data_IF_443476997642
#
_entry.id   IF_443476997642
#
_cell.length_a   1.000
_cell.length_b   1.000
_cell.length_c   1.000
_cell.angle_alpha   90.00
_cell.angle_beta   90.00
_cell.angle_gamma   90.00
#
_symmetry.space_group_name_H-M   'P 1'
#
loop_
_entity.id
_entity.type
_entity.pdbx_description
1 polymer ?
#
# COMPACT_ATOMS: atom_id res chain seq x y z
N UNK A 1 2.13 28.05 -6.81
CA UNK A 1 1.05 27.38 -6.13
C UNK A 1 0.43 26.31 -7.19
N UNK A 2 0.39 25.97 -8.04
CA UNK A 2 -0.53 25.03 -8.67
C UNK A 2 0.32 23.40 -8.18
N UNK A 3 1.29 23.70 -8.26
CA UNK A 3 2.32 22.50 -7.79
C UNK A 3 2.13 21.94 -6.27
N UNK A 4 2.13 22.80 -5.47
CA UNK A 4 1.77 22.59 -3.84
C UNK A 4 0.22 21.65 -3.79
N UNK A 5 -0.71 22.52 -4.50
CA UNK A 5 -1.86 22.01 -4.41
C UNK A 5 -2.11 20.62 -5.08
N UNK A 6 -1.21 20.30 -6.21
CA UNK A 6 -0.74 19.18 -6.62
C UNK A 6 -0.75 17.85 -5.25
N UNK A 7 1.01 18.07 -4.59
CA UNK A 7 1.03 17.55 -3.66
C UNK A 7 0.29 17.37 -2.70
N UNK A 8 -0.38 18.39 -1.95
CA UNK A 8 -1.46 18.64 -0.98
C UNK A 8 -2.47 16.84 -1.40
N UNK A 9 -3.05 17.23 -2.72
CA UNK A 9 -4.38 16.07 -3.08
C UNK A 9 -3.59 14.64 -3.27
N UNK A 10 -2.48 14.43 -4.01
CA UNK A 10 -1.96 13.40 -4.23
C UNK A 10 -1.76 13.12 -2.61
N UNK A 11 -0.78 13.55 -1.80
CA UNK A 11 -0.64 13.50 -0.68
C UNK A 11 -1.80 12.67 0.20
N UNK A 12 -2.72 13.35 0.27
CA UNK A 12 -4.04 13.28 1.24
C UNK A 12 -4.56 12.39 0.65
N UNK A 13 -4.77 11.96 -0.47
CA UNK A 13 -5.22 10.87 -1.29
C UNK A 13 -4.77 9.81 -1.40
N UNK A 14 -3.23 9.64 -1.37
CA UNK A 14 -2.75 8.55 -0.33
C UNK A 14 -2.25 7.77 0.39
N UNK A 15 -2.28 9.13 1.69
CA UNK A 15 -2.21 8.35 3.24
C UNK A 15 -3.80 8.21 3.17
N UNK A 16 -5.20 8.89 2.76
CA UNK A 16 -6.24 7.91 2.79
C UNK A 16 -6.50 6.63 2.96
N UNK A 17 -5.73 6.21 1.54
CA UNK A 17 -5.83 5.09 0.85
C UNK A 17 -4.91 4.02 1.92
N UNK A 18 -3.32 4.58 2.18
CA UNK A 18 -2.98 3.77 2.87
C UNK A 18 -3.36 3.46 4.49
N UNK A 19 -4.10 4.42 4.81
CA UNK A 19 -4.63 4.21 6.00
C UNK A 19 -5.99 3.39 6.35
N UNK A 20 -6.33 3.29 5.39
CA UNK A 20 -8.17 2.97 4.90
C UNK A 20 -8.03 1.29 4.57
N UNK A 21 -6.84 1.19 3.58
CA UNK A 21 -6.63 -0.05 2.72
C UNK A 21 -5.50 -0.61 2.89
N UNK A 22 -4.41 0.19 3.53
CA UNK A 22 -3.01 -0.14 2.97
C UNK A 22 -2.44 -0.14 1.88
N UNK A 23 -3.09 0.95 1.12
CA UNK A 23 -2.75 1.25 -0.48
C UNK A 23 -0.82 1.78 -0.01
N UNK A 24 0.15 1.47 -0.95
CA UNK A 24 1.28 2.16 -0.46
C UNK A 24 0.74 3.17 -1.32
N UNK A 25 1.45 4.61 -0.95
CA UNK A 25 1.42 5.94 -1.23
C UNK A 25 2.18 5.96 -2.70
N UNK A 26 2.67 5.51 -3.22
CA UNK A 26 3.43 5.37 -4.32
C UNK A 26 3.24 4.59 -5.66
N UNK A 27 1.76 4.53 -5.14
CA UNK A 27 0.73 3.98 -6.09
C UNK A 27 -0.37 5.36 -6.42
N UNK A 28 -0.42 6.34 -5.98
CA UNK A 28 -1.05 7.55 -5.83
C UNK A 28 0.31 8.74 -6.12
N UNK A 29 0.80 8.71 -5.52
CA UNK A 29 1.73 10.12 -5.24
C UNK A 29 2.83 10.38 -7.17
N UNK A 30 3.16 9.00 -7.05
CA UNK A 30 3.81 9.10 -8.20
C UNK A 30 3.21 9.24 -9.98
N UNK A 31 2.44 8.49 -10.08
CA UNK A 31 1.53 8.72 -11.03
C UNK A 31 1.05 10.11 -11.25
N UNK A 32 0.62 11.03 -10.29
CA UNK A 32 0.70 12.30 -10.23
C UNK A 32 1.69 13.13 -10.09
N UNK A 33 2.86 12.80 -9.85
CA UNK A 33 3.88 14.24 -10.17
C UNK A 33 4.47 14.08 -11.17
N UNK A 34 4.52 12.36 -12.04
CA UNK A 34 5.33 12.26 -13.40
C UNK A 34 3.80 13.33 -14.29
N UNK A 35 2.71 13.09 -14.36
CA UNK A 35 1.36 13.29 -15.40
C UNK A 35 1.27 14.31 -15.27
N UNK A 36 1.34 15.44 -13.57
CA UNK A 36 0.79 16.80 -13.73
C UNK A 36 2.05 17.74 -13.42
N UNK A 37 2.67 17.19 -13.07
CA UNK A 37 4.32 18.04 -12.81
C UNK A 37 5.52 17.50 -13.53
N UNK A 38 5.79 16.58 -14.40
CA UNK A 38 6.66 16.11 -15.42
C UNK A 38 7.58 15.51 -14.66
N UNK A 39 7.31 15.28 -13.47
CA UNK A 39 8.90 14.92 -12.50
C UNK A 39 9.29 13.44 -13.16
N UNK A 40 11.00 13.67 -13.27
CA UNK A 40 11.87 12.11 -13.40
C UNK A 40 10.79 11.57 -12.55
N UNK A 41 10.62 9.52 -13.17
CA UNK A 41 9.68 8.71 -12.53
C UNK A 41 10.40 7.80 -11.46
N UNK A 42 11.85 7.85 -11.66
CA UNK A 42 12.37 7.46 -11.00
C UNK A 42 12.53 8.54 -9.12
N UNK A 43 12.70 9.71 -9.48
CA UNK A 43 12.29 10.86 -8.26
C UNK A 43 10.66 10.62 -7.35
N UNK A 44 9.90 10.77 -8.40
CA UNK A 44 8.76 10.64 -7.99
C UNK A 44 8.31 9.54 -7.03
N UNK A 45 9.01 8.81 -7.56
CA UNK A 45 8.90 6.87 -6.55
C UNK A 45 9.76 7.07 -5.41
N UNK A 46 10.95 7.75 -5.48
CA UNK A 46 11.69 7.86 -4.25
C UNK A 46 10.67 9.06 -3.33
N UNK A 47 10.37 10.13 -3.79
CA UNK A 47 9.45 10.62 -2.89
C UNK A 47 8.18 10.35 -2.48
N UNK A 48 7.50 9.55 -3.23
CA UNK A 48 6.36 8.79 -2.64
C UNK A 48 6.25 7.63 -1.66
N UNK A 49 7.71 6.70 -1.65
CA UNK A 49 7.70 5.93 -0.65
C UNK A 49 8.38 6.35 0.05
N UNK A 50 9.34 7.02 0.40
CA UNK A 50 9.77 8.54 1.22
C UNK A 50 8.30 8.99 2.18
N UNK A 51 7.26 8.92 1.41
CA UNK A 51 5.91 9.46 2.54
C UNK A 51 5.42 8.30 3.14
N UNK A 52 5.16 7.14 1.99
CA UNK A 52 5.03 6.21 2.55
C UNK A 52 5.57 5.34 3.46
N UNK A 53 6.53 5.92 4.13
CA UNK A 53 7.78 5.39 5.59
C UNK A 53 7.01 5.81 6.48
N UNK A 54 6.82 7.05 6.55
CA UNK A 54 5.27 7.94 7.88
C UNK A 54 4.28 7.61 7.70
N UNK A 55 3.75 7.63 6.76
CA UNK A 55 1.91 7.19 6.63
C UNK A 55 2.02 5.74 6.94
N UNK A 56 2.78 5.05 6.68
CA UNK A 56 2.95 3.33 6.97
C UNK A 56 2.72 3.26 8.59
N UNK A 57 3.82 3.91 9.27
CA UNK A 57 4.30 4.13 10.56
C UNK A 57 3.03 4.14 11.78
N UNK A 58 2.82 5.80 10.98
CA UNK A 58 1.54 6.15 11.84
C UNK A 58 0.44 5.03 11.95
N UNK A 59 -0.13 4.79 10.47
CA UNK A 59 -1.31 4.27 10.53
C UNK A 59 -0.70 2.55 11.34
N UNK A 60 0.15 2.10 11.22
CA UNK A 60 0.57 0.72 11.96
C UNK A 60 0.45 0.60 13.46
N UNK A 61 1.14 1.94 13.85
CA UNK A 61 0.97 2.57 15.47
C UNK A 61 -0.61 2.56 15.57
N UNK A 62 -1.43 3.55 14.91
CA UNK A 62 -3.05 3.27 15.46
C UNK A 62 -3.71 1.90 15.17
N UNK A 63 -3.53 1.14 13.96
CA UNK A 63 -3.75 -0.42 14.48
C UNK A 63 -3.31 -0.79 15.59
N UNK A 64 -1.88 -0.99 15.91
CA UNK A 64 -1.20 -1.97 16.72
C UNK A 64 -1.69 -1.41 18.56
N UNK A 65 -2.29 0.01 18.58
CA UNK A 65 -2.56 0.33 19.79
C UNK A 65 -4.38 0.03 19.51
N UNK A 66 -5.10 -0.49 18.72
CA UNK A 66 -6.62 -1.18 18.79
C UNK A 66 -6.36 -2.47 18.64
N UNK A 67 -5.06 -3.19 18.52
CA UNK A 67 -4.73 -4.45 19.06
C UNK A 67 -5.31 -5.45 17.65
N UNK A 68 -5.43 -4.75 16.17
CA UNK A 68 -5.68 -4.69 15.19
C UNK A 68 -4.73 -4.89 14.35
N UNK A 69 -3.69 -5.78 14.63
CA UNK A 69 -2.09 -6.06 13.90
C UNK A 69 -1.87 -7.48 14.34
N UNK A 70 -1.31 -8.58 13.38
CA UNK A 70 -0.49 -9.83 13.67
C UNK A 70 0.62 -9.21 13.48
N UNK A 71 1.42 -9.27 14.63
CA UNK A 71 3.00 -8.90 14.38
C UNK A 71 3.74 -9.91 14.52
N UNK A 72 3.29 -11.27 15.35
CA UNK A 72 4.10 -12.47 15.00
C UNK A 72 3.88 -12.86 12.97
N UNK A 73 3.10 -13.07 12.54
CA UNK A 73 3.50 -13.70 11.25
C UNK A 73 3.35 -12.52 10.11
N UNK A 74 2.85 -11.19 10.91
CA UNK A 74 3.75 -9.70 10.16
C UNK A 74 4.95 -10.29 10.23
N UNK A 75 5.85 -10.30 10.77
CA UNK A 75 7.00 -10.37 10.74
C UNK A 75 7.45 -11.21 9.56
N UNK A 76 7.24 -12.78 10.24
CA UNK A 76 7.47 -13.79 8.84
C UNK A 76 7.24 -13.57 7.87
N UNK A 77 6.09 -12.79 7.49
CA UNK A 77 5.92 -12.52 6.38
C UNK A 77 6.45 -11.25 5.35
N UNK A 78 6.87 -10.19 6.25
CA UNK A 78 7.77 -9.27 5.70
C UNK A 78 8.91 -9.62 5.49
N UNK A 79 10.19 -10.87 6.17
CA UNK A 79 11.18 -11.42 5.85
C UNK A 79 10.88 -12.44 4.95
N UNK A 80 9.86 -12.85 4.38
CA UNK A 80 9.62 -13.16 3.21
C UNK A 80 9.24 -12.45 1.95
N UNK A 81 8.35 -11.16 1.97
CA UNK A 81 8.17 -10.27 1.13
C UNK A 81 9.63 -9.41 0.80
N UNK A 82 10.03 -9.50 1.77
CA UNK A 82 11.55 -8.19 1.82
C UNK A 82 12.57 -8.80 0.34
N UNK A 83 13.09 -10.55 0.85
CA UNK A 83 13.68 -11.38 0.29
C UNK A 83 12.97 -12.03 -0.89
N UNK A 84 11.87 -11.89 -1.58
CA UNK A 84 11.07 -12.77 -2.55
C UNK A 84 11.08 -10.88 -3.79
N UNK A 85 11.22 -10.30 -2.73
CA UNK A 85 10.78 -8.63 -3.62
C UNK A 85 11.96 -8.64 -4.11
N UNK A 86 13.42 -8.72 -3.57
CA UNK A 86 14.76 -8.66 -4.49
C UNK A 86 14.72 -9.68 -5.55
N UNK A 87 14.57 -10.95 -5.26
CA UNK A 87 14.29 -12.19 -6.49
C UNK A 87 12.96 -11.23 -7.67
N UNK A 88 12.15 -11.22 -7.38
CA UNK A 88 11.12 -10.42 -8.46
C UNK A 88 11.33 -9.39 -9.16
N UNK A 89 12.49 -8.20 -8.94
CA UNK A 89 13.14 -7.05 -9.19
C UNK A 89 13.42 -7.82 -10.49
N UNK A 90 14.59 -8.88 -9.42
CA UNK A 90 15.50 -9.43 -10.63
C UNK A 90 14.88 -10.19 -11.99
N UNK A 91 13.76 -10.85 -11.64
CA UNK A 91 13.05 -11.01 -12.72
C UNK A 91 12.68 -10.05 -13.75
N UNK A 92 12.13 -8.88 -13.33
CA UNK A 92 11.63 -7.46 -13.59
C UNK A 92 12.53 -7.49 -14.79
N UNK A 93 14.09 -7.19 -14.01
CA UNK A 93 14.92 -6.61 -15.19
C UNK A 93 14.90 -7.03 -16.65
N UNK A 94 14.32 -8.28 -16.96
CA UNK A 94 13.88 -9.04 -18.30
C UNK A 94 13.19 -8.81 -19.07
N UNK A 95 12.30 -7.66 -18.32
CA UNK A 95 10.58 -7.56 -18.94
C UNK A 95 10.37 -6.00 -19.41
N UNK A 96 9.71 -5.46 -20.35
CA UNK A 96 9.44 -4.49 -20.77
C UNK A 96 8.53 -3.09 -19.84
N UNK A 97 8.96 -2.54 -19.19
CA UNK A 97 8.38 -1.36 -18.43
C UNK A 97 6.81 -1.41 -18.56
N UNK A 98 6.06 -1.16 -19.63
CA UNK A 98 5.21 -0.79 -19.69
C UNK A 98 3.90 -1.80 -19.53
N UNK A 99 3.94 -2.63 -19.49
CA UNK A 99 3.23 -3.89 -18.79
C UNK A 99 2.97 -4.19 -17.31
N UNK A 100 4.04 -3.71 -16.03
CA UNK A 100 3.80 -3.44 -15.35
C UNK A 100 2.79 -2.72 -14.21
N UNK A 101 3.13 -1.47 -14.71
CA UNK A 101 2.39 -0.32 -13.85
C UNK A 101 0.74 -0.76 -14.35
N UNK A 102 -0.11 -1.31 -15.61
CA UNK A 102 -1.39 -1.22 -15.59
C UNK A 102 -2.08 -2.16 -14.95
N UNK A 103 -1.39 -3.23 -14.69
CA UNK A 103 -1.84 -4.55 -13.66
C UNK A 103 -2.23 -3.95 -12.47
N UNK A 104 -1.25 -3.08 -11.67
CA UNK A 104 -1.71 -2.64 -10.12
C UNK A 104 -2.94 -1.58 -10.24
N UNK A 105 -2.99 -0.74 -11.60
CA UNK A 105 -4.33 -0.18 -11.08
C UNK A 105 -5.35 -0.74 -11.36
N UNK A 106 -5.57 -1.50 -12.42
CA UNK A 106 -6.90 -2.52 -12.30
C UNK A 106 -6.44 -3.67 -11.46
N UNK A 107 -6.13 -4.02 -10.64
CA UNK A 107 -6.11 -4.76 -9.11
C UNK A 107 -6.58 -3.17 -8.40
N UNK A 108 -6.30 -2.20 -8.06
CA UNK A 108 -7.31 -1.18 -7.32
C UNK A 108 -8.62 -1.54 -7.22
N UNK A 109 -8.96 -1.05 -8.66
CA UNK A 109 -10.23 -0.53 -8.94
C UNK A 109 -11.11 -1.90 -8.67
N UNK A 110 -10.37 -3.48 -9.32
CA UNK A 110 -11.44 -4.43 -9.08
C UNK A 110 -11.73 -4.97 -7.64
N UNK A 111 -10.34 -4.58 -6.92
CA UNK A 111 -10.84 -4.90 -5.24
C UNK A 111 -11.47 -3.55 -4.77
N UNK A 112 -11.62 -2.36 -5.07
CA UNK A 112 -12.54 -1.65 -4.94
C UNK A 112 -13.96 -1.92 -5.03
N UNK A 113 -14.34 -2.48 -6.23
CA UNK A 113 -15.22 -2.73 -6.49
C UNK A 113 -15.58 -4.18 -5.67
N UNK A 114 -15.13 -4.90 -5.43
CA UNK A 114 -15.07 -6.56 -4.59
C UNK A 114 -15.60 -5.92 -3.21
N UNK A 115 -14.68 -4.69 -2.78
CA UNK A 115 -15.29 -4.53 -0.99
C UNK A 115 -16.69 -4.23 -1.46
N UNK A 116 -17.24 -3.39 -2.40
CA UNK A 116 -18.49 -2.76 -2.23
C UNK A 116 -19.75 -3.78 -2.02
N UNK A 117 -19.04 -4.88 -3.21
CA UNK A 117 -19.92 -6.15 -3.71
C UNK A 117 -19.94 -6.97 -2.52
N UNK A 118 -19.03 -7.38 -2.29
CA UNK A 118 -18.36 -8.73 -1.32
C UNK A 118 -17.68 -8.28 -0.34
N UNK A 119 -18.25 -7.27 0.67
CA UNK A 119 -17.62 -7.21 2.14
C UNK A 119 -16.90 -8.14 2.59
N UNK A 120 -15.78 -8.05 3.01
CA UNK A 120 -14.82 -8.81 3.66
C UNK A 120 -15.50 -8.90 5.17
N UNK A 121 -16.23 -9.93 5.67
CA UNK A 121 -16.95 -9.95 6.95
C UNK A 121 -16.19 -11.68 7.88
N UNK A 122 -15.35 -11.84 7.65
CA UNK A 122 -14.37 -12.41 8.45
C UNK A 122 -14.09 -12.04 9.80
N UNK A 123 -14.26 -12.48 10.83
CA UNK A 123 -14.12 -12.23 12.30
C UNK A 123 -12.51 -12.98 12.52
N UNK A 124 -12.03 -12.39 13.81
CA UNK A 124 -10.63 -12.83 14.45
C UNK A 124 -10.72 -14.04 14.56
N UNK A 125 -11.69 -14.63 15.21
CA UNK A 125 -12.06 -16.02 15.89
C UNK A 125 -11.96 -17.05 14.97
N UNK A 126 -12.43 -16.98 13.87
CA UNK A 126 -12.00 -18.25 12.83
C UNK A 126 -10.72 -18.12 12.27
N UNK A 127 -9.56 -17.07 12.30
CA UNK A 127 -7.79 -17.71 12.08
C UNK A 127 -7.50 -17.57 13.67
N UNK A 128 -7.70 -17.84 14.72
CA UNK A 128 -7.77 -17.62 16.14
C UNK A 128 -7.11 -19.49 16.28
N UNK A 129 -8.00 -19.99 15.90
CA UNK A 129 -8.43 -21.95 15.51
C UNK A 129 -7.65 -22.14 14.24
N UNK A 130 -6.25 -21.55 13.80
CA UNK A 130 -5.74 -22.48 13.00
C UNK A 130 -4.39 -22.51 13.75
N UNK A 131 -3.57 -23.79 13.79
CA UNK A 131 -2.58 -23.98 14.38
C UNK A 131 -1.32 -22.77 13.75
N UNK A 132 -0.33 -23.29 15.28
CA UNK A 132 0.71 -21.88 14.70
C UNK A 132 1.55 -22.09 13.67
N UNK A 133 2.12 -23.69 13.74
CA UNK A 133 2.60 -24.35 12.21
C UNK A 133 1.29 -23.57 10.71
N UNK A 134 0.33 -23.77 10.71
CA UNK A 134 0.01 -23.40 9.66
C UNK A 134 -0.62 -22.20 9.23
N UNK A 135 -0.51 -21.13 10.37
CA UNK A 135 -0.70 -19.84 10.44
C UNK A 135 0.91 -19.34 9.85
N UNK A 136 2.59 -20.13 10.40
CA UNK A 136 3.61 -19.66 9.96
C UNK A 136 4.08 -20.16 7.94
N UNK A 137 3.23 -21.35 7.89
CA UNK A 137 3.48 -21.80 6.67
C UNK A 137 2.83 -20.63 5.58
N UNK A 138 1.69 -20.19 6.08
CA UNK A 138 0.51 -19.16 5.21
C UNK A 138 1.53 -18.15 4.76
N UNK A 139 1.91 -17.79 6.01
CA UNK A 139 2.57 -16.08 6.00
C UNK A 139 3.74 -16.45 5.35
N UNK A 140 4.58 -17.49 5.02
CA UNK A 140 5.57 -17.63 4.61
C UNK A 140 5.20 -17.53 2.88
N UNK A 141 4.47 -18.38 2.34
CA UNK A 141 3.88 -18.83 1.23
C UNK A 141 3.36 -17.35 0.49
N UNK A 142 2.42 -16.94 1.19
CA UNK A 142 2.11 -15.56 0.95
C UNK A 142 3.02 -14.67 0.83
N UNK A 143 4.03 -14.52 1.76
CA UNK A 143 4.85 -13.64 1.46
C UNK A 143 5.73 -13.73 0.49
N UNK A 144 5.69 -14.99 0.14
CA UNK A 144 6.96 -15.03 -0.91
C UNK A 144 6.37 -14.72 -2.35
N UNK A 145 5.00 -14.75 -2.16
CA UNK A 145 4.15 -14.56 -3.62
C UNK A 145 3.95 -13.59 -3.58
N UNK A 146 3.36 -12.37 -2.65
CA UNK A 146 3.88 -11.17 -2.48
C UNK A 146 4.69 -10.41 -2.69
N UNK A 147 6.13 -11.41 -2.31
CA UNK A 147 7.20 -10.57 -2.78
C UNK A 147 7.48 -10.74 -3.87
N UNK A 148 7.67 -12.07 -4.67
CA UNK A 148 7.74 -11.15 -6.14
C UNK A 148 7.04 -10.92 -7.00
N UNK A 149 5.40 -10.57 -6.59
CA UNK A 149 4.61 -9.11 -7.14
C UNK A 149 5.30 -8.24 -7.06
N UNK A 150 5.23 -7.90 -6.09
CA UNK A 150 5.97 -6.66 -5.63
C UNK A 150 7.29 -5.85 -5.88
N UNK A 151 8.57 -7.05 -6.58
CA UNK A 151 9.42 -6.34 -7.16
C UNK A 151 9.84 -6.59 -8.43
N UNK A 152 8.44 -7.66 -8.79
CA UNK A 152 8.09 -7.71 -10.60
C UNK A 152 7.56 -6.33 -10.79
N UNK A 153 6.17 -6.08 -10.06
CA UNK A 153 5.10 -4.88 -10.67
C UNK A 153 6.04 -3.69 -10.07
N UNK A 154 6.75 -3.43 -8.87
CA UNK A 154 7.68 -2.45 -8.52
C UNK A 154 6.31 -1.45 -7.21
N UNK A 155 5.46 -0.90 -8.34
CA UNK A 155 4.88 -0.36 -6.54
C UNK A 155 3.15 -0.75 -6.21
N UNK A 156 3.00 -2.18 -6.45
CA UNK A 156 1.37 -2.54 -5.95
C UNK A 156 1.69 -3.10 -4.57
N UNK A 157 2.83 -2.94 -4.05
CA UNK A 157 2.55 -4.34 -2.60
C UNK A 157 1.62 -4.14 -1.68
N UNK A 158 1.23 -2.80 -1.58
CA UNK A 158 -0.28 -2.52 -0.08
C UNK A 158 -1.08 -3.46 -0.60
N UNK A 159 -1.61 -3.50 -2.22
CA UNK A 159 -2.84 -3.82 -2.28
C UNK A 159 -2.99 -5.33 -2.10
N UNK A 160 -1.51 -5.96 -3.34
CA UNK A 160 -1.95 -7.62 -3.45
C UNK A 160 -2.05 -7.86 -1.49
N UNK A 161 -1.13 -7.36 -0.96
CA UNK A 161 -1.08 -7.78 0.51
C UNK A 161 -2.51 -7.34 1.23
N UNK A 162 -3.21 -7.15 1.10
CA UNK A 162 -4.77 -6.99 1.68
C UNK A 162 -5.62 -7.76 0.42
N UNK A 163 -5.64 -8.16 -0.40
CA UNK A 163 -6.01 -9.03 -1.22
C UNK A 163 -5.64 -10.44 -0.45
N UNK A 164 -4.24 -10.89 -0.96
CA UNK A 164 -3.57 -11.78 0.30
C UNK A 164 -4.20 -12.34 1.67
N UNK A 165 -4.25 -10.97 2.31
CA UNK A 165 -4.70 -11.12 3.91
C UNK A 165 -5.85 -11.34 3.96
N UNK A 166 -6.83 -10.64 3.31
CA UNK A 166 -8.53 -10.79 2.99
C UNK A 166 -8.53 -12.07 2.45
N UNK A 167 -8.52 -12.54 1.35
CA UNK A 167 -9.19 -13.62 0.36
C UNK A 167 -8.68 -14.90 0.82
N UNK A 168 -7.47 -14.61 1.06
CA UNK A 168 -6.02 -16.16 1.02
C UNK A 168 -6.09 -16.21 2.58
N UNK A 169 -5.77 -15.56 2.66
CA UNK A 169 -5.37 -15.96 4.50
C UNK A 169 -6.75 -15.48 5.22
N UNK A 170 -7.88 -15.14 5.18
CA UNK A 170 -8.84 -14.74 5.79
C UNK A 170 -8.70 -14.02 7.03
N UNK A 171 -8.16 -13.10 7.00
CA UNK A 171 -8.17 -12.14 7.76
C UNK A 171 -9.11 -11.07 8.29
N UNK A 172 -9.66 -10.82 9.18
CA UNK A 172 -10.31 -9.40 9.51
C UNK A 172 -9.65 -7.98 8.55
N UNK A 173 -10.62 -7.30 7.86
CA UNK A 173 -10.23 -6.56 7.26
C UNK A 173 -9.61 -5.10 8.02
N UNK A 174 -9.67 -5.22 9.69
CA UNK A 174 -8.98 -4.08 10.45
C UNK A 174 -7.46 -4.74 10.57
N UNK A 175 -7.76 -5.88 10.79
CA UNK A 175 -6.05 -6.71 10.83
C UNK A 175 -5.59 -6.94 9.99
N UNK A 176 -5.93 -7.19 8.49
CA UNK A 176 -5.55 -7.07 7.51
C UNK A 176 -4.58 -6.08 7.02
N UNK A 177 -5.35 -4.59 7.32
CA UNK A 177 -4.64 -3.48 7.32
C UNK A 177 -4.06 -3.12 7.87
N UNK A 178 -4.05 -3.62 8.70
CA UNK A 178 -2.83 -3.19 10.22
C UNK A 178 -1.60 -3.92 9.81
N UNK A 179 -2.06 -4.99 9.78
CA UNK A 179 -0.55 -5.93 8.94
C UNK A 179 0.03 -5.69 8.32
N UNK A 180 -0.88 -5.03 6.85
CA UNK A 180 0.11 -5.00 5.69
C UNK A 180 0.74 -3.52 5.80
N UNK A 181 0.10 -2.18 6.13
CA UNK A 181 1.21 -1.09 7.10
C UNK A 181 1.95 -1.58 7.73
N UNK A 182 2.06 -2.16 8.59
CA UNK A 182 3.33 -2.93 9.18
C UNK A 182 4.33 -3.11 8.46
N UNK A 183 4.61 -4.03 7.87
CA UNK A 183 5.43 -4.40 6.41
C UNK A 183 5.68 -3.57 5.50
N UNK A 184 5.04 -2.78 5.33
CA UNK A 184 5.07 -1.61 4.13
C UNK A 184 5.64 -0.79 5.14
N UNK A 185 6.26 -0.40 6.28
CA UNK A 185 6.95 0.99 6.63
C UNK A 185 8.33 0.31 6.36
N UNK A 186 8.30 -1.22 6.53
CA UNK A 186 9.90 -1.33 6.36
C UNK A 186 10.16 -1.56 4.50
N UNK A 187 9.47 -2.13 3.70
CA UNK A 187 9.21 -2.38 2.77
C UNK A 187 9.42 -0.57 2.18
N UNK A 188 8.65 0.34 2.28
CA UNK A 188 8.86 1.48 1.73
C UNK A 188 10.06 2.15 2.20
N UNK A 189 10.78 1.69 3.36
CA UNK A 189 11.92 2.55 3.69
C UNK A 189 12.65 2.25 3.04
N UNK A 190 13.09 0.85 2.84
CA UNK A 190 14.16 0.28 1.93
C UNK A 190 14.23 0.67 0.83
N UNK A 191 13.09 0.74 0.20
CA UNK A 191 12.86 1.30 -1.48
C UNK A 191 12.71 2.64 -1.16
N UNK A 192 12.86 3.56 -0.16
CA UNK A 192 12.85 5.17 -0.29
C UNK A 192 14.57 5.23 -0.12
N UNK A 193 15.43 4.34 0.87
CA UNK A 193 16.55 4.60 1.12
C UNK A 193 17.55 4.29 -0.48
N UNK A 194 17.16 3.08 -1.05
CA UNK A 194 17.64 2.61 -2.13
C UNK A 194 17.22 4.05 -3.77
N UNK A 195 16.24 4.53 -3.55
CA UNK A 195 16.02 5.35 -4.26
C UNK A 195 16.75 7.01 -4.31
N UNK A 196 17.10 7.41 -2.91
CA UNK A 196 17.78 8.28 -2.68
C UNK A 196 19.21 8.28 -2.63
N UNK A 197 19.82 7.02 -2.21
CA UNK A 197 21.32 6.62 -2.32
C UNK A 197 21.90 6.77 -4.40
N UNK A 198 20.60 6.08 -4.82
CA UNK A 198 21.04 5.99 -6.17
C UNK A 198 20.58 7.41 -7.50
N UNK A 199 20.18 7.96 -6.54
CA UNK A 199 18.78 8.78 -7.67
C UNK A 199 19.32 10.36 -7.07
N UNK A 200 20.14 10.38 -5.83
CA UNK A 200 20.02 11.82 -4.94
C UNK A 200 19.24 12.54 -4.16
N UNK A 201 19.56 13.19 -3.64
CA UNK A 201 18.06 14.17 -2.72
C UNK A 201 17.39 14.95 -3.80
N UNK A 202 16.06 14.08 -4.07
CA UNK A 202 15.05 14.85 -4.44
C UNK A 202 14.92 16.36 -4.35
N UNK A 203 13.63 16.91 -5.11
CA UNK A 203 12.46 18.22 -4.51
C UNK A 203 12.26 18.04 -3.50
N UNK A 204 12.82 18.77 -2.47
CA UNK A 204 12.97 18.91 -0.75
C UNK A 204 11.44 19.63 -0.52
N UNK A 205 10.59 20.16 -1.51
CA UNK A 205 9.54 21.26 -1.66
C UNK A 205 8.28 20.08 -1.53
N UNK A 206 8.60 19.09 -2.44
CA UNK A 206 7.72 18.14 -3.15
C UNK A 206 7.34 16.70 -1.93
N UNK A 207 8.73 16.62 -1.64
CA UNK A 207 8.96 15.35 -0.30
C UNK A 207 8.50 16.06 0.91
N UNK A 208 8.60 17.13 1.15
CA UNK A 208 8.30 17.75 2.65
C UNK A 208 6.76 17.42 2.33
N UNK A 209 5.96 18.57 1.45
CA UNK A 209 4.47 18.29 1.45
C UNK A 209 4.03 17.45 1.03
N UNK A 210 4.56 16.21 0.15
CA UNK A 210 3.70 14.79 0.05
C UNK A 210 4.22 14.37 1.41
N UNK A 211 5.04 14.29 2.20
CA UNK A 211 4.91 13.47 3.29
C UNK A 211 4.18 14.32 4.52
N UNK A 212 3.67 15.22 5.04
CA UNK A 212 3.04 16.15 5.86
C UNK A 212 1.75 15.53 5.51
N UNK A 213 0.92 15.70 4.27
CA UNK A 213 -0.27 15.20 3.62
C UNK A 213 -0.78 13.91 3.82
N UNK A 214 0.40 13.26 3.42
CA UNK A 214 0.05 11.72 3.65
C UNK A 214 -0.20 11.15 5.36
N UNK A 215 0.76 11.69 5.88
CA UNK A 215 0.75 11.65 7.33
C UNK A 215 -0.31 12.20 7.90
N UNK A 216 -0.82 13.41 7.51
CA UNK A 216 -2.19 13.49 7.85
C UNK A 216 -3.23 12.93 7.62
N UNK A 217 -3.68 12.35 6.06
CA UNK A 217 -4.64 11.79 5.66
C UNK A 217 -4.49 10.01 6.24
N UNK A 218 -3.26 9.60 6.52
CA UNK A 218 -2.99 8.28 6.93
C UNK A 218 -3.82 8.32 8.88
N UNK A 219 -3.14 9.34 9.24
CA UNK A 219 -3.19 9.12 10.58
C UNK A 219 -5.27 9.46 10.58
N UNK A 220 -5.46 10.41 9.81
CA UNK A 220 -6.94 10.66 10.28
C UNK A 220 -7.83 9.16 9.79
N UNK A 221 -7.41 8.87 8.32
CA UNK A 221 -8.40 7.60 7.90
C UNK A 221 -8.31 6.22 8.73
N UNK A 222 -6.55 5.92 9.08
CA UNK A 222 -6.65 4.73 10.22
C UNK A 222 -7.45 5.08 11.70
N UNK A 223 -7.54 6.10 11.78
CA UNK A 223 -8.29 6.56 13.55
C UNK A 223 -9.61 6.11 13.05
N UNK A 224 -10.55 6.52 12.09
CA UNK A 224 -11.37 6.14 11.20
C UNK A 224 -11.90 4.55 11.07
N UNK A 225 -10.83 4.45 10.32
CA UNK A 225 -10.98 2.54 10.36
C UNK A 225 -11.22 2.29 11.36
N UNK A 226 -10.67 2.06 12.45
CA UNK A 226 -10.21 1.58 13.54
C UNK A 226 -11.50 1.81 14.56
N UNK A 227 -12.30 2.95 14.49
CA UNK A 227 -13.38 3.08 14.90
C UNK A 227 -14.80 2.83 14.28
N UNK A 228 -14.85 2.53 12.60
CA UNK A 228 -15.69 2.28 11.72
C UNK A 228 -16.31 0.55 12.17
N UNK A 229 -17.64 0.51 12.41
CA UNK A 229 -18.44 -0.74 11.96
C UNK A 229 -17.41 -1.35 10.76
N UNK A 230 -17.13 -2.63 10.50
CA UNK A 230 -16.46 -3.63 9.61
C UNK A 230 -17.65 -3.38 8.35
N UNK A 231 -18.90 -3.36 8.39
CA UNK A 231 -19.60 -2.91 6.88
C UNK A 231 -19.19 -1.91 6.57
N UNK A 232 -19.23 -0.50 7.46
CA UNK A 232 -18.92 0.65 7.37
C UNK A 232 -17.66 0.87 6.45
N UNK A 233 -16.53 0.18 7.24
CA UNK A 233 -15.14 0.11 6.94
C UNK A 233 -15.45 -0.55 5.26
N UNK A 234 -15.60 -1.88 5.10
CA UNK A 234 -15.65 -2.25 4.09
C UNK A 234 -16.10 -1.61 2.75
N UNK A 235 -17.32 -0.75 3.17
CA UNK A 235 -17.77 0.31 1.99
C UNK A 235 -17.14 1.16 1.60
N UNK A 236 -16.64 2.12 2.59
CA UNK A 236 -15.92 3.16 2.59
C UNK A 236 -14.43 2.35 2.27
N UNK A 237 -13.99 1.74 2.57
CA UNK A 237 -12.61 1.39 1.51
C UNK A 237 -12.66 0.96 0.10
N UNK A 238 -13.93 0.49 -0.29
CA UNK A 238 -14.23 -0.17 -1.39
C UNK A 238 -14.45 1.26 -2.20
N UNK A 239 -14.58 2.37 -1.90
CA UNK A 239 -15.62 3.39 -2.43
C UNK A 239 -14.25 4.42 -2.71
N UNK A 240 -13.40 4.27 -1.74
CA UNK A 240 -12.26 5.05 -1.77
C UNK A 240 -10.88 4.00 -2.76
N UNK A 241 -10.99 2.56 -2.78
CA UNK A 241 -10.09 2.13 -4.18
C UNK A 241 -10.39 2.13 -5.24
N UNK A 242 -11.87 2.21 -5.68
CA UNK A 242 -12.26 2.10 -6.92
C UNK A 242 -12.42 3.90 -7.37
N UNK A 243 -12.31 4.46 -6.42
CA UNK A 243 -12.31 6.20 -6.65
C UNK A 243 -10.93 6.17 -7.04
N UNK A 244 -10.12 6.21 -6.49
CA UNK A 244 -8.51 6.15 -6.47
C UNK A 244 -8.09 5.53 -7.84
N UNK A 245 -8.59 3.73 -8.41
CA UNK A 245 -8.02 3.36 -9.59
C UNK A 245 -8.88 3.87 -10.44
N UNK A 246 -9.82 4.67 -10.46
CA UNK A 246 -10.35 5.26 -11.69
C UNK A 246 -9.78 6.47 -11.95
N UNK A 247 -9.41 7.28 -10.75
CA UNK A 247 -8.73 8.13 -11.11
C UNK A 247 -7.18 8.17 -11.87
N UNK A 248 -6.86 6.94 -11.42
CA UNK A 248 -5.40 6.68 -12.14
C UNK A 248 -5.50 5.81 -13.38
N UNK A 249 -6.54 5.22 -13.34
CA UNK A 249 -6.79 4.89 -14.70
C UNK A 249 -7.16 6.08 -15.98
N UNK A 250 -8.09 7.33 -15.13
CA UNK A 250 -8.12 8.89 -16.44
C UNK A 250 -6.74 9.25 -16.37
N UNK A 251 -6.02 9.31 -15.33
CA UNK A 251 -4.34 9.58 -15.52
C UNK A 251 -3.61 9.29 -16.76
N UNK A 252 -3.41 7.84 -16.16
CA UNK A 252 -2.79 7.21 -17.36
C UNK A 252 -3.10 6.83 -18.20
N UNK A 253 -4.23 7.07 -18.88
CA UNK A 253 -4.99 6.83 -20.43
C UNK A 253 -5.34 7.76 -20.92
N UNK A 254 -5.60 9.09 -20.04
CA UNK A 254 -5.97 10.33 -20.92
C UNK A 254 -5.17 11.85 -20.64
N UNK A 255 -3.88 11.30 -20.71
CA UNK A 255 -3.50 12.19 -19.65
C UNK A 255 -2.00 11.51 -20.49
#
# INVERSE_FOLDING_TARGET
>A
MAAILIYIIAGLGAGIGTGLAGLSAAAVISPMLIAFLDFPAYEAVGIALASDVLASAVSSYTYAKNKNIDIKNGIIMMCAVLLFTVIGSFAASFIPDMAMGSFSIIACFLLGIKFIVRPVMTTKEARENRSAKRKCAEALVCGSVIGSICGFIGAGGGMMMLLMLTSVLGYELKTAVGTSVFIMTFSAFTGAASHFLIGGIPDLTALMVCILATLVGARASALFANKAESMVLNRVTGVVLAVLGAAMIVVKFLV
#
